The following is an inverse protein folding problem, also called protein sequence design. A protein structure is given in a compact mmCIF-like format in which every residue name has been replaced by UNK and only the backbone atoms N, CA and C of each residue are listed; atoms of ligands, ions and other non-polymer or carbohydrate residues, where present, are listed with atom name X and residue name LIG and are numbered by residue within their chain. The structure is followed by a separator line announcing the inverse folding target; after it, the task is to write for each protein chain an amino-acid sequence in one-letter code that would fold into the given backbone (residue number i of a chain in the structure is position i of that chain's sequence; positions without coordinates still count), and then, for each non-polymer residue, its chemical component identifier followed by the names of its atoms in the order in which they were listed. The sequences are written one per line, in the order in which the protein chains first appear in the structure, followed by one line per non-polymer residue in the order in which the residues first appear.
data_IF_059691626784
#
_entry.id   IF_059691626784
#
_cell.length_a   1.000
_cell.length_b   1.000
_cell.length_c   1.000
_cell.angle_alpha   90.00
_cell.angle_beta   90.00
_cell.angle_gamma   90.00
#
_symmetry.space_group_name_H-M   'P 1'
#
loop_
_entity.id
_entity.type
_entity.pdbx_description
1 polymer ?
#
# COMPACT_ATOMS: atom_id res chain seq x y z
N UNK A 1 -2.44 2.80 9.48
CA UNK A 1 -2.44 3.35 10.88
C UNK A 1 -2.56 2.68 12.08
N UNK A 2 -2.25 3.20 13.32
CA UNK A 2 -2.91 2.62 14.65
C UNK A 2 -3.87 3.38 15.08
N UNK A 3 -3.93 4.54 14.77
CA UNK A 3 -5.45 5.09 15.60
C UNK A 3 -6.66 4.74 14.13
N UNK A 4 -6.65 4.28 13.36
CA UNK A 4 -7.79 4.07 12.64
C UNK A 4 -8.58 3.12 12.49
N UNK A 5 -9.70 3.35 12.88
CA UNK A 5 -11.34 2.71 13.16
C UNK A 5 -12.11 1.50 11.91
N UNK A 6 -11.41 1.18 11.14
CA UNK A 6 -11.86 0.87 9.92
C UNK A 6 -12.24 -0.60 10.35
N UNK A 7 -13.56 -1.43 9.80
CA UNK A 7 -14.05 -2.67 10.27
C UNK A 7 -12.92 -3.49 10.19
N UNK A 8 -12.12 -3.08 8.64
CA UNK A 8 -10.70 -4.14 8.37
C UNK A 8 -9.78 -4.25 9.37
N UNK A 9 -9.07 -3.45 10.10
CA UNK A 9 -8.53 -3.06 11.02
C UNK A 9 -9.02 -3.53 12.55
N UNK A 10 -10.08 -2.84 12.72
CA UNK A 10 -10.74 -3.83 14.31
C UNK A 10 -11.00 -5.11 14.12
N UNK A 11 -11.08 -5.85 13.00
CA UNK A 11 -10.78 -7.46 13.05
C UNK A 11 -9.76 -7.90 12.01
N UNK A 12 -8.77 -7.13 12.65
CA UNK A 12 -7.32 -7.21 11.90
C UNK A 12 -7.66 -8.37 10.76
N UNK A 13 -8.37 -7.64 9.64
CA UNK A 13 -8.32 -7.89 8.19
C UNK A 13 -6.88 -8.06 7.63
N UNK A 14 -6.39 -8.98 7.08
CA UNK A 14 -5.10 -9.00 6.20
C UNK A 14 -5.28 -8.51 4.89
N UNK A 15 -5.54 -7.51 4.58
CA UNK A 15 -5.42 -6.16 3.28
C UNK A 15 -4.26 -6.32 2.54
N UNK A 16 -2.89 -6.71 2.95
CA UNK A 16 -2.13 -6.88 2.22
C UNK A 16 -2.04 -8.23 1.51
N UNK A 17 -2.27 -9.41 2.57
CA UNK A 17 -2.34 -10.51 1.58
C UNK A 17 -3.56 -10.50 0.27
N UNK A 18 -3.97 -9.66 0.96
CA UNK A 18 -5.77 -10.35 -0.14
C UNK A 18 -4.81 -9.30 -1.43
N UNK A 19 -4.12 -7.98 -1.13
CA UNK A 19 -3.98 -7.27 -2.21
C UNK A 19 -3.04 -8.01 -3.17
N UNK A 20 -1.54 -9.03 -2.49
CA UNK A 20 -0.85 -9.47 -3.42
C UNK A 20 -1.63 -10.73 -3.93
N UNK A 21 -2.63 -11.46 -3.58
CA UNK A 21 -3.55 -12.23 -4.08
C UNK A 21 -4.09 -12.13 -5.38
N UNK A 22 -4.87 -10.99 -4.95
CA UNK A 22 -5.41 -10.08 -6.39
C UNK A 22 -4.65 -9.63 -7.14
N UNK A 23 -3.50 -8.77 -6.94
CA UNK A 23 -2.62 -8.65 -7.90
C UNK A 23 -1.97 -9.94 -9.02
N UNK A 24 -1.62 -10.88 -7.97
CA UNK A 24 -0.93 -11.80 -8.79
C UNK A 24 -2.32 -12.69 -9.62
N UNK A 25 -3.02 -12.73 -9.38
CA UNK A 25 -4.52 -13.19 -9.90
C UNK A 25 -4.01 -12.36 -11.56
N UNK A 26 -4.87 -11.12 -11.35
CA UNK A 26 -4.52 -10.06 -12.48
C UNK A 26 -3.59 -10.03 -13.24
N UNK A 27 -1.96 -10.57 -12.72
CA UNK A 27 -0.98 -10.25 -13.54
C UNK A 27 -0.71 -11.60 -14.73
N UNK A 28 -1.65 -12.59 -13.71
CA UNK A 28 -1.35 -14.17 -14.43
C UNK A 28 -2.54 -13.89 -15.74
N UNK A 29 -4.30 -13.91 -15.25
CA UNK A 29 -5.26 -13.15 -16.69
C UNK A 29 -4.57 -12.07 -17.37
N UNK A 30 -4.12 -11.32 -17.26
CA UNK A 30 -3.65 -10.14 -18.36
C UNK A 30 -2.57 -10.12 -19.07
N UNK A 31 -1.62 -11.32 -18.07
CA UNK A 31 -0.16 -11.30 -18.92
C UNK A 31 0.61 -10.02 -18.19
N UNK A 32 0.14 -9.17 -17.47
CA UNK A 32 1.17 -7.96 -16.44
C UNK A 32 2.33 -8.11 -16.41
N UNK A 33 3.51 -7.31 -16.66
CA UNK A 33 4.71 -7.52 -16.04
C UNK A 33 4.81 -7.40 -14.77
N UNK A 34 5.26 -8.24 -13.88
CA UNK A 34 5.56 -8.27 -12.05
C UNK A 34 6.39 -7.53 -12.11
N UNK A 35 7.10 -6.89 -12.53
CA UNK A 35 8.10 -5.83 -12.14
C UNK A 35 7.65 -4.42 -12.61
N UNK A 36 6.54 -3.98 -13.51
CA UNK A 36 6.15 -2.88 -13.34
C UNK A 36 4.54 -2.37 -13.13
N UNK A 37 4.35 -2.93 -11.68
CA UNK A 37 2.91 -2.77 -11.05
C UNK A 37 3.45 -1.73 -10.14
N UNK A 38 2.30 -0.51 -10.02
CA UNK A 38 1.93 0.65 -9.62
C UNK A 38 1.11 0.12 -8.94
N UNK A 39 1.39 1.18 -7.79
CA UNK A 39 -0.02 1.34 -6.80
C UNK A 39 -0.30 3.20 -6.86
N UNK A 40 -1.66 3.49 -7.15
CA UNK A 40 -2.26 4.98 -7.09
C UNK A 40 -3.58 4.62 -6.30
N UNK A 41 -3.62 5.43 -5.29
CA UNK A 41 -4.22 5.75 -4.17
C UNK A 41 -4.82 7.30 -3.62
N UNK A 42 -6.50 7.38 -3.56
CA UNK A 42 -6.43 8.59 -2.68
C UNK A 42 -7.27 8.65 -1.70
N UNK A 43 -6.71 9.35 -1.12
CA UNK A 43 -6.83 9.70 0.70
C UNK A 43 -6.82 7.91 1.36
N UNK A 44 -7.87 7.43 1.85
CA UNK A 44 -7.33 6.59 2.53
C UNK A 44 -7.06 5.09 1.56
N UNK A 45 -7.24 5.27 0.15
CA UNK A 45 -6.55 4.32 -0.56
C UNK A 45 -4.86 4.52 -0.55
N UNK A 46 -4.55 6.17 -0.47
CA UNK A 46 -2.98 6.57 -0.80
C UNK A 46 -2.21 6.15 0.68
N UNK A 47 -2.85 5.72 1.74
CA UNK A 47 -2.47 5.57 3.23
C UNK A 47 -2.68 3.61 3.28
N UNK A 48 -3.28 3.25 2.16
CA UNK A 48 -3.03 1.72 1.48
C UNK A 48 -1.69 1.81 0.67
N UNK A 49 -1.67 2.67 0.10
CA UNK A 49 -0.54 2.62 -1.26
C UNK A 49 1.14 2.76 0.04
N UNK A 50 0.67 2.98 1.42
CA UNK A 50 2.25 3.66 1.44
C UNK A 50 2.18 2.12 2.77
N UNK A 51 1.40 1.58 2.50
CA UNK A 51 1.20 0.52 3.98
C UNK A 51 1.58 -0.98 2.56
N UNK A 52 1.28 -0.78 1.70
CA UNK A 52 2.09 -2.04 0.70
C UNK A 52 3.09 -1.40 0.34
N UNK A 53 3.97 -0.37 -0.09
CA UNK A 53 5.06 -0.54 0.11
C UNK A 53 5.99 -0.69 0.94
N UNK A 54 5.56 -0.51 2.19
CA UNK A 54 6.00 -1.04 3.84
C UNK A 54 6.14 -2.35 3.71
N UNK A 55 4.45 -2.83 3.99
CA UNK A 55 4.45 -4.68 4.27
C UNK A 55 4.49 -5.60 3.47
N UNK A 56 4.60 -5.30 1.76
CA UNK A 56 4.99 -5.51 0.47
C UNK A 56 6.35 -5.27 -0.45
N UNK A 57 7.37 -5.43 0.50
CA UNK A 57 8.69 -4.68 -0.63
C UNK A 57 8.56 -5.32 -1.78
N UNK A 58 8.83 -4.33 -2.92
CA UNK A 58 9.10 -5.27 -4.19
C UNK A 58 7.80 -5.67 -4.92
N UNK A 59 6.54 -5.18 -4.18
CA UNK A 59 5.04 -5.55 -5.02
C UNK A 59 5.08 -4.51 -5.70
N UNK A 60 4.87 -3.10 -5.13
CA UNK A 60 4.65 -2.26 -5.82
C UNK A 60 6.40 -1.49 -6.48
N UNK A 61 6.35 -1.45 -8.02
CA UNK A 61 7.75 -0.40 -8.36
C UNK A 61 7.59 0.58 -8.00
N UNK A 62 6.46 1.62 -8.11
CA UNK A 62 6.18 3.03 -7.01
C UNK A 62 4.75 3.14 -7.11
N UNK A 63 5.25 3.90 -5.92
CA UNK A 63 3.22 4.45 -5.36
C UNK A 63 3.06 5.99 -5.79
N UNK A 64 1.81 6.34 -6.29
CA UNK A 64 1.43 7.63 -6.26
C UNK A 64 0.27 7.57 -5.13
N UNK A 65 0.46 8.74 -4.13
CA UNK A 65 -0.99 9.07 -3.63
C UNK A 65 -1.32 10.69 -3.68
N UNK A 66 -2.58 10.89 -3.30
CA UNK A 66 -3.51 11.93 -3.90
C UNK A 66 -3.94 12.45 -2.57
N UNK A 67 -4.10 13.20 -2.01
CA UNK A 67 -4.72 13.91 -0.40
C UNK A 67 -4.70 12.38 0.55
N UNK A 68 -3.10 12.08 0.96
CA UNK A 68 -2.58 11.42 1.65
C UNK A 68 -1.11 11.76 2.39
N UNK A 69 -1.16 11.64 3.42
CA UNK A 69 -0.32 12.16 4.45
C UNK A 69 0.63 10.97 5.12
N UNK A 70 1.79 10.53 5.30
CA UNK A 70 2.49 9.70 5.88
C UNK A 70 2.26 9.65 6.71
N UNK A 71 2.30 8.38 7.89
CA UNK A 71 1.61 8.04 9.03
C UNK A 71 3.40 8.87 10.41
N UNK A 72 2.78 9.26 10.98
CA UNK A 72 3.51 9.89 12.66
C UNK A 72 4.05 8.89 12.56
N UNK A 73 5.22 8.92 13.94
CA UNK A 73 5.79 7.62 14.34
C UNK A 73 4.90 7.15 15.57
N UNK A 74 4.07 8.08 15.88
CA UNK A 74 3.00 7.16 16.81
C UNK A 74 1.88 6.24 16.41
N UNK A 75 2.21 6.68 14.97
CA UNK A 75 0.43 6.46 14.24
C UNK A 75 0.89 5.59 13.18
N UNK A 76 2.09 5.25 13.35
CA UNK A 76 2.27 3.84 12.07
C UNK A 76 2.31 2.83 12.50
N UNK A 77 1.35 1.65 11.75
CA UNK A 77 1.33 0.57 12.12
C UNK A 77 1.96 -0.37 11.45
N UNK A 78 2.69 -0.26 10.33
CA UNK A 78 3.66 -0.80 9.93
C UNK A 78 4.90 -1.58 10.37
N UNK A 79 5.04 -2.42 9.66
CA UNK A 79 6.69 -3.08 9.77
C UNK A 79 7.49 -1.89 9.07
N UNK A 80 8.78 -1.85 10.04
CA UNK A 80 9.93 -1.11 9.56
C UNK A 80 10.11 -1.21 7.79
N UNK A 81 10.56 -0.70 7.25
CA UNK A 81 10.38 -0.38 5.44
C UNK A 81 11.92 -1.29 5.60
N UNK A 82 11.72 -2.47 4.37
CA UNK A 82 13.01 -3.24 4.13
C UNK A 82 13.80 -2.47 3.01
N UNK A 83 12.90 -2.19 1.98
CA UNK A 83 13.40 -1.86 1.25
C UNK A 83 12.50 -0.38 0.50
N UNK A 84 13.27 0.55 -0.07
CA UNK A 84 13.09 2.27 -0.92
C UNK A 84 11.95 1.70 -2.00
N UNK A 85 11.20 2.21 -1.75
CA UNK A 85 9.97 2.12 -2.83
C UNK A 85 9.73 3.38 -3.76
N UNK A 86 9.93 3.75 -4.53
CA UNK A 86 9.77 5.45 -5.13
C UNK A 86 8.56 5.80 -5.14
N UNK A 87 8.06 6.96 -5.02
CA UNK A 87 6.81 7.88 -4.34
C UNK A 87 6.36 8.89 -4.95
N UNK A 88 5.14 8.72 -5.79
CA UNK A 88 5.14 10.81 -5.69
C UNK A 88 3.84 10.38 -4.78
N UNK A 89 4.14 12.21 -4.15
CA UNK A 89 3.12 12.31 -3.13
C UNK A 89 2.50 13.73 -3.92
N UNK A 90 0.78 13.66 -3.66
CA UNK A 90 0.49 15.20 -4.33
C UNK A 90 -0.34 15.47 -3.03
N UNK A 91 -0.53 16.82 -2.60
CA UNK A 91 -1.11 17.46 -1.61
C UNK A 91 -1.67 18.65 -1.61
N UNK A 92 -2.80 19.60 -1.57
CA UNK A 92 -3.45 20.35 -1.72
C UNK A 92 -3.08 21.29 -0.51
#
# INVERSE_FOLDING_TARGET
RKAASYSARLRDVDDVAFLRALVARLAQEYRVDPQRIYVAGYSNGGQMAFRLAAEAPGLPAAIATVAASLPTTENDACRPVERPTAALLING
#
